data_IF_375963053097
#
_entry.id   IF_375963053097
#
_cell.length_a   1.000
_cell.length_b   1.000
_cell.length_c   1.000
_cell.angle_alpha   90.00
_cell.angle_beta   90.00
_cell.angle_gamma   90.00
#
_symmetry.space_group_name_H-M   'P 1'
#
loop_
_entity.id
_entity.type
_entity.pdbx_description
1 polymer ?
#
# COMPACT_ATOMS: atom_id res chain seq x y z
N UNK A 1 -4.97 -1.40 15.43
CA UNK A 1 -4.93 -2.16 14.52
C UNK A 1 -4.37 -1.34 13.03
N UNK A 2 -5.40 -1.05 12.48
CA UNK A 2 -4.86 -0.47 11.09
C UNK A 2 -3.30 0.30 10.88
N UNK A 3 -3.74 1.35 11.36
CA UNK A 3 -2.34 2.63 11.58
C UNK A 3 -1.32 1.50 11.47
N UNK A 4 -0.98 0.22 12.31
CA UNK A 4 0.16 -0.25 12.26
C UNK A 4 0.60 -1.29 11.42
N UNK A 5 -0.90 -2.19 10.76
CA UNK A 5 -0.67 -3.12 9.99
C UNK A 5 -0.15 -1.93 8.49
N UNK A 6 -0.79 -1.39 8.17
CA UNK A 6 -0.82 -0.67 6.89
C UNK A 6 1.07 0.18 6.99
N UNK A 7 1.20 0.82 8.20
CA UNK A 7 2.68 1.30 8.15
C UNK A 7 3.48 -0.15 8.12
N UNK A 8 3.56 -1.13 8.60
CA UNK A 8 4.44 -1.93 7.88
C UNK A 8 4.28 -3.05 7.07
N UNK A 9 2.84 -2.69 6.04
CA UNK A 9 2.90 -2.92 4.76
C UNK A 9 3.81 -3.20 3.72
N UNK A 10 4.15 -1.87 3.39
CA UNK A 10 4.67 -1.31 2.60
C UNK A 10 6.47 -2.00 2.49
N UNK A 11 6.97 -2.46 4.03
CA UNK A 11 8.17 -2.77 4.10
C UNK A 11 7.89 -4.19 4.49
N UNK A 12 6.88 -4.87 4.46
CA UNK A 12 6.46 -6.36 4.06
C UNK A 12 6.55 -6.64 2.62
N UNK A 13 5.89 -6.23 1.89
CA UNK A 13 5.62 -6.49 0.53
C UNK A 13 6.94 -6.09 -0.45
N UNK A 14 7.61 -5.25 0.36
CA UNK A 14 9.03 -4.78 -0.56
C UNK A 14 10.04 -5.84 -0.29
N UNK A 15 10.35 -6.27 1.12
CA UNK A 15 10.64 -7.57 1.52
C UNK A 15 10.38 -8.92 0.78
N UNK A 16 8.95 -8.76 0.50
CA UNK A 16 8.85 -9.77 -0.49
C UNK A 16 8.75 -9.64 -1.60
N UNK A 17 8.76 -8.97 -2.54
CA UNK A 17 9.66 -8.61 -4.01
C UNK A 17 10.74 -8.91 -4.34
N UNK A 18 11.70 -8.35 -3.04
CA UNK A 18 12.73 -8.92 -3.00
C UNK A 18 13.84 -10.45 -2.76
N UNK A 19 12.93 -10.85 -2.07
CA UNK A 19 12.70 -12.27 -1.16
C UNK A 19 12.35 -13.56 -2.58
N UNK A 20 11.66 -12.73 -3.88
CA UNK A 20 11.63 -13.68 -4.93
C UNK A 20 12.96 -13.88 -5.85
N UNK A 21 13.58 -13.35 -5.67
CA UNK A 21 15.04 -13.28 -6.64
C UNK A 21 14.55 -13.46 -7.65
N UNK A 22 13.41 -12.72 -8.15
CA UNK A 22 13.19 -12.65 -9.83
C UNK A 22 13.12 -11.10 -10.08
N UNK A 23 14.51 -10.04 -10.83
CA UNK A 23 14.37 -9.39 -11.16
C UNK A 23 13.23 -8.52 -12.16
N UNK A 24 12.78 -9.72 -13.15
CA UNK A 24 11.66 -9.02 -14.02
C UNK A 24 10.48 -9.25 -13.42
N UNK A 25 9.67 -10.52 -12.65
CA UNK A 25 8.32 -10.79 -12.66
C UNK A 25 8.28 -10.66 -10.59
N UNK A 26 9.42 -10.34 -9.99
CA UNK A 26 9.57 -10.85 -8.74
C UNK A 26 8.12 -9.86 -7.88
N UNK A 27 8.06 -8.49 -8.32
CA UNK A 27 6.88 -8.03 -7.93
C UNK A 27 5.28 -8.51 -8.32
N UNK A 28 5.53 -9.52 -9.34
CA UNK A 28 4.01 -10.11 -9.67
C UNK A 28 3.40 -10.85 -8.89
N UNK A 29 4.92 -11.68 -8.97
CA UNK A 29 4.84 -12.98 -7.68
C UNK A 29 4.07 -12.63 -6.14
N UNK A 30 4.97 -11.52 -5.53
CA UNK A 30 4.98 -11.42 -4.27
C UNK A 30 3.37 -10.51 -4.18
N UNK A 31 2.56 -10.16 -5.55
CA UNK A 31 1.52 -9.67 -5.02
C UNK A 31 0.37 -11.02 -5.48
N UNK A 32 1.16 -11.79 -6.38
CA UNK A 32 -0.19 -13.05 -5.99
C UNK A 32 -0.28 -13.44 -4.58
N UNK A 33 0.52 -13.49 -3.76
CA UNK A 33 0.57 -13.96 -2.24
C UNK A 33 -0.26 -12.87 -1.34
N UNK A 34 -0.10 -11.64 -1.77
CA UNK A 34 -0.82 -10.55 -1.32
C UNK A 34 -2.30 -10.90 -1.92
N UNK A 35 -2.68 -11.09 -2.75
CA UNK A 35 -3.50 -11.64 -3.38
C UNK A 35 -4.32 -12.76 -3.02
N UNK A 36 -3.80 -13.75 -2.60
CA UNK A 36 -4.28 -15.03 -1.64
C UNK A 36 -4.78 -14.69 -0.08
N UNK A 37 -4.02 -14.03 0.52
CA UNK A 37 -3.62 -13.02 1.77
C UNK A 37 -5.42 -12.03 1.98
N UNK A 38 -5.53 -11.43 0.94
CA UNK A 38 -7.15 -10.65 0.98
C UNK A 38 -8.00 -11.77 0.74
N UNK A 39 -7.95 -12.79 0.06
CA UNK A 39 -8.91 -13.83 -0.30
C UNK A 39 -8.79 -14.38 1.10
N UNK A 40 -8.19 -14.97 1.79
CA UNK A 40 -8.35 -15.16 3.21
C UNK A 40 -9.30 -14.50 4.44
N UNK A 41 -8.59 -12.90 4.02
CA UNK A 41 -9.25 -11.68 4.82
C UNK A 41 -10.21 -11.29 4.49
N UNK A 42 -10.44 -11.13 3.60
CA UNK A 42 -11.68 -10.14 2.91
C UNK A 42 -13.07 -11.01 2.53
N UNK A 43 -12.50 -12.34 1.86
CA UNK A 43 -13.53 -13.34 1.57
C UNK A 43 -13.93 -14.28 2.68
N UNK A 44 -12.85 -15.28 2.79
CA UNK A 44 -12.96 -16.30 3.49
C UNK A 44 -13.52 -15.85 5.39
N UNK A 45 -13.24 -15.25 5.93
CA UNK A 45 -13.09 -14.29 7.15
C UNK A 45 -14.60 -13.92 7.07
N UNK A 46 -14.92 -13.06 6.29
CA UNK A 46 -16.48 -12.27 6.71
C UNK A 46 -17.83 -13.98 6.04
N UNK A 47 -17.50 -14.89 5.28
CA UNK A 47 -18.03 -15.61 4.95
C UNK A 47 -18.41 -16.71 6.21
N UNK A 48 -17.43 -16.90 6.90
CA UNK A 48 -17.54 -17.81 7.72
C UNK A 48 -18.03 -16.94 9.55
N UNK A 49 -17.85 -15.50 9.43
CA UNK A 49 -18.49 -15.03 10.52
C UNK A 49 -20.40 -14.63 9.88
N UNK A 50 -20.42 -14.78 8.87
CA UNK A 50 -21.33 -14.76 8.69
C UNK A 50 -23.03 -15.57 8.16
N UNK A 51 -21.81 -16.85 7.79
CA UNK A 51 -22.62 -18.56 8.51
C UNK A 51 -22.58 -18.57 10.03
N UNK A 52 -21.65 -18.02 10.73
CA UNK A 52 -21.63 -18.57 12.10
C UNK A 52 -22.65 -17.97 12.80
N UNK A 53 -23.15 -16.62 12.27
CA UNK A 53 -24.01 -15.34 12.81
C UNK A 53 -25.82 -15.89 11.95
N UNK A 54 -25.71 -17.24 11.34
CA UNK A 54 -26.92 -17.07 10.58
C UNK A 54 -27.90 -15.97 9.86
N UNK A 55 -26.95 -14.82 9.28
CA UNK A 55 -26.91 -14.13 8.72
C UNK A 55 -28.15 -14.08 7.43
N UNK A 56 -28.77 -13.17 7.19
CA UNK A 56 -29.73 -13.53 5.88
C UNK A 56 -28.20 -13.34 4.85
N UNK A 57 -29.14 -13.82 3.14
CA UNK A 57 -27.86 -13.98 1.90
C UNK A 57 -29.04 -12.93 1.18
N UNK A 58 -29.29 -11.67 1.22
CA UNK A 58 -29.76 -10.86 0.94
C UNK A 58 -28.90 -9.40 1.10
N UNK A 59 -28.32 -9.33 -0.60
CA UNK A 59 -27.98 -8.28 -0.77
C UNK A 59 -28.30 -7.01 -1.57
N UNK A 60 -28.27 -5.83 -1.20
CA UNK A 60 -28.72 -4.43 -1.91
C UNK A 60 -27.70 -4.45 -2.79
N UNK A 61 -28.47 -4.41 -4.45
CA UNK A 61 -27.56 -4.02 -5.62
C UNK A 61 -26.66 -2.97 -5.13
N UNK A 62 -26.86 -1.73 -4.50
CA UNK A 62 -26.61 -0.23 -4.49
C UNK A 62 -25.13 -1.41 -3.53
N UNK A 63 -25.46 -1.65 -2.01
CA UNK A 63 -24.50 -1.95 -0.88
C UNK A 63 -23.02 -2.67 -1.92
N UNK A 64 -23.56 -3.56 -2.97
CA UNK A 64 -22.21 -4.87 -2.84
C UNK A 64 -21.77 -3.76 -3.91
N UNK A 65 -22.60 -2.72 -5.28
CA UNK A 65 -21.80 -1.97 -6.18
C UNK A 65 -20.60 -1.38 -5.46
N UNK A 66 -21.30 -0.39 -4.73
CA UNK A 66 -20.36 0.60 -3.87
C UNK A 66 -19.34 -0.50 -3.31
N UNK A 67 -19.50 -1.81 -2.45
CA UNK A 67 -18.40 -2.17 -1.60
C UNK A 67 -17.24 -3.12 -2.94
N UNK A 68 -17.83 -3.29 -3.76
CA UNK A 68 -16.96 -3.99 -5.20
C UNK A 68 -16.19 -2.68 -5.60
N UNK A 69 -16.65 -1.54 -5.84
CA UNK A 69 -15.44 -0.13 -6.59
C UNK A 69 -14.82 0.42 -5.11
N UNK A 70 -15.27 0.02 -4.15
CA UNK A 70 -14.07 0.60 -2.81
C UNK A 70 -13.22 -1.04 -2.71
N UNK A 71 -13.41 -2.12 -3.10
CA UNK A 71 -12.84 -3.48 -3.04
C UNK A 71 -11.80 -2.90 -4.14
N UNK A 72 -11.85 -2.81 -5.53
CA UNK A 72 -11.34 -2.44 -6.77
C UNK A 72 -10.42 -1.26 -6.73
N UNK A 73 -10.58 -0.12 -5.94
CA UNK A 73 -10.23 1.03 -5.65
C UNK A 73 -8.61 0.64 -4.45
N UNK A 74 -8.99 -0.05 -3.54
CA UNK A 74 -8.12 -0.41 -2.79
C UNK A 74 -6.95 -1.58 -3.18
N UNK A 75 -7.36 -2.25 -3.83
CA UNK A 75 -6.44 -3.00 -4.69
C UNK A 75 -5.56 -2.67 -6.23
N UNK A 76 -5.94 -1.48 -6.43
CA UNK A 76 -5.51 -0.86 -7.58
C UNK A 76 -4.40 0.08 -6.79
N UNK A 77 -4.94 0.73 -5.58
CA UNK A 77 -3.82 1.26 -5.17
C UNK A 77 -2.29 0.55 -4.87
N UNK A 78 -3.08 -0.51 -3.95
CA UNK A 78 -2.00 -1.69 -3.33
C UNK A 78 -1.21 -1.79 -4.70
N UNK A 79 -1.61 -2.25 -6.08
CA UNK A 79 -0.98 -2.70 -6.91
C UNK A 79 -0.25 -1.20 -7.46
N UNK A 80 -0.69 -0.01 -7.67
CA UNK A 80 0.47 1.13 -7.70
C UNK A 80 1.63 1.37 -6.70
N UNK A 81 1.08 0.57 -5.20
CA UNK A 81 2.52 0.80 -4.40
C UNK A 81 3.61 0.33 -5.05
N UNK A 82 3.06 -1.71 -5.93
CA UNK A 82 3.67 -2.56 -6.02
C UNK A 82 4.97 -1.78 -7.10
N UNK A 83 3.97 -1.38 -8.09
CA UNK A 83 4.91 -0.67 -9.42
C UNK A 83 5.69 0.42 -9.00
N UNK A 84 5.47 1.38 -7.95
CA UNK A 84 6.36 1.95 -7.20
C UNK A 84 8.06 1.85 -6.53
N UNK A 85 7.58 0.46 -6.00
CA UNK A 85 8.67 -0.42 -5.76
C UNK A 85 9.70 -0.88 -6.65
N UNK A 86 9.08 -1.12 -8.02
CA UNK A 86 9.18 -1.85 -9.25
C UNK A 86 10.35 -0.96 -10.23
N UNK A 87 9.61 0.56 -9.82
CA UNK A 87 10.37 1.80 -10.38
C UNK A 87 11.54 2.41 -9.33
N UNK A 88 12.36 1.43 -8.29
CA UNK A 88 12.92 2.35 -7.51
C UNK A 88 12.82 2.24 -6.47
N UNK A 89 11.19 3.11 -5.60
CA UNK A 89 10.35 3.36 -4.72
C UNK A 89 11.48 3.02 -3.70
N UNK A 90 11.52 3.50 -2.59
CA UNK A 90 12.02 2.88 -1.04
C UNK A 90 10.21 2.64 -0.29
N UNK A 91 10.53 1.48 0.74
CA UNK A 91 9.07 1.81 1.72
C UNK A 91 9.07 3.62 2.59
N UNK A 92 9.72 3.71 2.66
CA UNK A 92 9.62 5.07 3.43
C UNK A 92 9.07 6.04 2.61
N UNK A 93 9.50 6.48 1.39
CA UNK A 93 9.64 7.03 0.58
C UNK A 93 7.78 6.61 0.08
N UNK A 94 7.54 5.65 -0.64
CA UNK A 94 6.39 5.85 -1.08
C UNK A 94 5.07 5.71 -0.34
N UNK A 95 5.24 5.08 0.99
CA UNK A 95 3.90 5.14 1.83
C UNK A 95 4.17 6.33 2.42
N UNK A 96 5.14 7.29 2.59
CA UNK A 96 4.69 8.53 3.26
C UNK A 96 4.41 9.04 2.53
N UNK A 97 4.35 9.66 0.67
CA UNK A 97 3.26 9.75 0.06
C UNK A 97 2.23 9.23 0.01
N UNK A 98 1.77 8.33 0.05
CA UNK A 98 0.48 7.29 0.10
C UNK A 98 0.14 8.19 1.45
N UNK A 99 0.52 8.03 2.61
CA UNK A 99 -0.22 7.83 3.64
C UNK A 99 -0.43 9.63 4.03
N UNK A 100 0.29 10.63 3.21
CA UNK A 100 0.28 12.02 3.12
C UNK A 100 -1.01 12.29 2.24
N UNK A 101 -1.03 11.85 1.54
CA UNK A 101 -1.61 12.19 0.29
C UNK A 101 -3.32 11.35 0.31
N UNK A 102 -3.19 10.15 1.09
CA UNK A 102 -4.72 9.86 1.34
C UNK A 102 -5.40 10.41 1.75
N UNK A 103 -5.50 10.94 3.27
CA UNK A 103 -5.92 11.29 3.83
C UNK A 103 -6.45 12.66 3.03
N UNK A 104 -5.52 13.58 2.20
CA UNK A 104 -6.08 14.52 1.81
C UNK A 104 -6.84 14.38 0.52
N UNK A 105 -6.55 13.58 -0.70
CA UNK A 105 -7.92 12.75 -1.08
C UNK A 105 -8.92 12.34 -0.40
N UNK A 106 -9.01 11.95 0.75
CA UNK A 106 -10.44 11.39 1.42
C UNK A 106 -11.15 13.00 1.73
N UNK A 107 -10.32 13.79 2.33
CA UNK A 107 -10.63 14.81 3.11
C UNK A 107 -11.69 16.37 1.54
N UNK A 108 -11.06 15.72 0.45
CA UNK A 108 -11.57 16.79 -0.18
C UNK A 108 -12.83 16.00 -1.18
N UNK A 109 -12.51 14.83 -0.70
CA UNK A 109 -14.11 13.55 -1.47
C UNK A 109 -15.30 13.92 -0.48
N UNK A 110 -14.56 14.11 1.15
CA UNK A 110 -15.64 14.38 1.94
C UNK A 110 -16.83 15.73 1.67
N UNK A 111 -15.88 15.97 1.93
CA UNK A 111 -16.48 17.82 1.67
C UNK A 111 -17.21 17.76 0.17
N UNK A 112 -17.08 17.36 -1.12
CA UNK A 112 -17.87 16.79 -2.52
C UNK A 112 -19.06 15.97 -1.78
N UNK A 113 -19.39 15.14 -1.32
CA UNK A 113 -20.04 13.75 -0.96
C UNK A 113 -21.27 14.57 0.21
N UNK A 114 -20.46 15.66 1.40
CA UNK A 114 -21.33 16.18 1.96
C UNK A 114 -21.21 17.51 2.54
N UNK A 115 -20.96 18.61 1.64
CA UNK A 115 -21.07 19.53 1.54
C UNK A 115 -21.81 20.46 2.71
N UNK A 116 -21.26 21.02 3.29
CA UNK A 116 -21.71 21.47 4.80
C UNK A 116 -23.23 22.57 4.52
N UNK A 117 -24.25 22.59 4.91
CA UNK A 117 -25.16 23.27 4.96
C UNK A 117 -24.59 25.13 5.05
N UNK A 118 -23.96 25.28 5.36
CA UNK A 118 -22.73 27.07 4.83
C UNK A 118 -22.36 26.94 3.48
N UNK A 119 -22.17 25.81 2.83
CA UNK A 119 -21.10 25.53 1.82
C UNK A 119 -19.74 25.85 2.18
N UNK A 120 -18.91 26.17 1.43
CA UNK A 120 -17.29 25.73 1.74
C UNK A 120 -17.01 27.15 2.91
N UNK A 121 -17.86 28.10 2.65
CA UNK A 121 -17.46 29.15 3.82
C UNK A 121 -17.55 28.55 5.50
N UNK A 122 -18.61 27.37 5.57
CA UNK A 122 -19.12 27.13 6.70
C UNK A 122 -17.62 26.12 7.57
N UNK A 123 -16.89 25.81 6.13
CA UNK A 123 -15.79 24.86 6.93
C UNK A 123 -14.50 25.38 7.46
N UNK A 124 -14.16 25.16 8.51
CA UNK A 124 -13.28 26.13 9.90
C UNK A 124 -11.95 25.78 8.77
N UNK A 125 -10.78 27.11 8.79
CA UNK A 125 -9.57 27.03 8.49
C UNK A 125 -9.09 26.22 9.06
N UNK A 126 -8.40 26.22 10.24
CA UNK A 126 -8.21 24.60 10.73
C UNK A 126 -8.09 23.18 10.12
N UNK A 127 -9.39 22.94 9.05
CA UNK A 127 -9.19 22.01 8.65
C UNK A 127 -8.16 22.37 7.57
N UNK A 128 -8.50 23.49 7.05
CA UNK A 128 -7.55 23.57 5.31
C UNK A 128 -5.75 23.24 6.09
N UNK A 129 -5.51 24.22 7.54
CA UNK A 129 -4.01 24.17 7.77
C UNK A 129 -4.16 22.49 8.07
N UNK A 130 -4.69 21.18 8.84
CA UNK A 130 -4.60 20.25 9.24
C UNK A 130 -4.13 19.29 7.42
N UNK A 131 -4.40 19.82 6.13
CA UNK A 131 -3.99 19.36 5.25
C UNK A 131 -2.73 19.40 4.51
N UNK A 132 -2.63 20.83 4.72
CA UNK A 132 -1.52 21.61 4.38
C UNK A 132 -0.36 20.60 5.49
N UNK A 133 -0.99 20.94 6.99
CA UNK A 133 0.16 19.90 7.62
C UNK A 133 0.80 18.51 7.26
N UNK A 134 -0.23 17.82 6.53
CA UNK A 134 0.22 16.54 6.49
C UNK A 134 0.87 16.48 5.19
N UNK A 135 0.46 17.42 4.56
CA UNK A 135 1.85 17.11 3.02
C UNK A 135 2.88 17.53 3.49
N UNK A 136 3.18 18.85 4.23
CA UNK A 136 4.44 19.22 4.83
C UNK A 136 5.21 18.35 5.47
N UNK A 137 4.26 17.15 5.77
CA UNK A 137 5.12 16.15 7.04
C UNK A 137 5.24 14.94 6.23
N UNK A 138 4.96 14.54 5.00
CA UNK A 138 4.74 13.79 3.88
C UNK A 138 6.17 14.04 3.30
N UNK A 139 6.03 15.47 2.90
CA UNK A 139 7.57 15.96 1.89
C UNK A 139 8.97 15.80 2.87
N UNK A 140 8.44 16.73 3.94
CA UNK A 140 9.61 16.28 4.80
C UNK A 140 10.37 14.98 5.44
N UNK A 141 9.33 13.97 5.34
CA UNK A 141 9.70 12.30 5.51
C UNK A 141 10.30 11.86 4.58
N UNK A 142 9.55 12.41 3.06
CA UNK A 142 10.48 12.17 1.53
C UNK A 142 11.73 12.45 1.44
N UNK A 143 11.99 13.58 1.82
CA UNK A 143 13.62 14.78 1.99
C UNK A 143 14.16 14.20 2.68
N UNK A 144 14.30 13.84 3.95
CA UNK A 144 15.13 13.71 5.69
C UNK A 144 15.02 12.47 5.32
N UNK A 145 14.58 11.22 4.57
CA UNK A 145 14.91 9.81 4.76
C UNK A 145 16.36 9.91 5.14
N UNK A 146 16.34 8.62 6.24
CA UNK A 146 17.89 8.04 6.05
C UNK A 146 18.28 7.30 4.87
N UNK A 147 19.42 7.46 4.51
CA UNK A 147 20.41 7.11 3.42
C UNK A 147 20.37 5.16 3.34
N UNK A 148 19.96 4.17 2.82
CA UNK A 148 19.71 2.71 3.01
C UNK A 148 21.28 2.55 3.24
N UNK A 149 21.99 1.85 4.49
CA UNK A 149 23.33 1.17 4.91
C UNK A 149 23.94 1.02 3.33
N UNK A 150 25.08 0.55 3.20
CA UNK A 150 26.06 0.50 2.14
C UNK A 150 25.61 -1.09 1.58
N UNK A 151 25.15 -1.37 0.51
CA UNK A 151 25.29 -2.77 -0.08
C UNK A 151 26.25 -3.66 0.52
N UNK A 152 26.01 -4.57 1.63
CA UNK A 152 27.31 -5.40 1.71
C UNK A 152 27.75 -6.11 1.05
N UNK A 153 29.18 -6.14 0.04
CA UNK A 153 29.40 -6.78 -0.32
C UNK A 153 29.24 -8.56 -0.26
N UNK A 154 28.41 -8.83 -0.96
CA UNK A 154 27.80 -10.01 -1.08
C UNK A 154 28.32 -10.76 -2.38
N UNK A 155 28.57 -10.16 -3.47
CA UNK A 155 28.28 -10.70 -4.94
C UNK A 155 29.69 -10.80 -5.13
N UNK A 156 30.41 -10.42 -4.98
CA UNK A 156 31.99 -10.60 -5.16
C UNK A 156 32.67 -12.21 -4.99
N UNK A 157 32.28 -12.77 -4.27
CA UNK A 157 32.46 -14.20 -3.61
C UNK A 157 31.78 -15.26 -4.38
N UNK A 158 30.65 -15.33 -5.29
CA UNK A 158 30.11 -15.78 -5.54
C UNK A 158 30.22 -15.99 -7.26
N UNK A 159 30.89 -15.11 -7.52
CA UNK A 159 31.58 -14.69 -8.71
C UNK A 159 32.80 -15.58 -8.94
N UNK A 160 33.64 -15.47 -8.22
CA UNK A 160 35.22 -16.13 -7.74
C UNK A 160 34.91 -17.57 -7.78
N UNK A 161 34.07 -18.03 -7.44
CA UNK A 161 33.69 -19.87 -7.17
C UNK A 161 33.53 -20.37 -8.11
N UNK A 162 32.96 -19.32 -9.57
CA UNK A 162 32.31 -20.53 -10.95
C UNK A 162 33.56 -20.10 -11.86
N UNK A 163 34.78 -19.91 -11.76
CA UNK A 163 35.55 -20.09 -12.91
C UNK A 163 36.13 -21.40 -12.46
N UNK A 164 36.22 -22.26 -14.18
CA UNK A 164 36.49 -23.66 -13.79
C UNK A 164 37.76 -23.62 -14.57
N UNK A 165 38.37 -23.97 -13.53
CA UNK A 165 40.12 -23.87 -14.17
C UNK A 165 40.01 -25.14 -15.36
N UNK A 166 40.08 -24.29 -16.49
CA UNK A 166 40.51 -24.75 -17.86
C UNK A 166 42.11 -25.34 -17.42
N UNK A 167 41.71 -26.94 -17.18
CA UNK A 167 43.38 -27.70 -17.07
C UNK A 167 43.98 -28.06 -18.62
N UNK A 168 44.95 -27.51 -18.86
CA UNK A 168 46.14 -27.98 -19.94
C UNK A 168 45.33 -29.83 -20.38
#
# INVERSE_FOLDING_TARGET
MTVVTWGVYGAFLHTGQMGMKDAANGRYKAFLFVGIAYFLTAVLAPLVVLVARGADWDYPKGGMLWSLVAGIAGALGAFCVLLAFGAKGTPPVVMSIVFAGAPVVNAFYSIIQHLPQGGFSSIKPQFFLGIVLAALGGCLVTYYKPNPPPAKPQAAAATAAKTPALSK
#
